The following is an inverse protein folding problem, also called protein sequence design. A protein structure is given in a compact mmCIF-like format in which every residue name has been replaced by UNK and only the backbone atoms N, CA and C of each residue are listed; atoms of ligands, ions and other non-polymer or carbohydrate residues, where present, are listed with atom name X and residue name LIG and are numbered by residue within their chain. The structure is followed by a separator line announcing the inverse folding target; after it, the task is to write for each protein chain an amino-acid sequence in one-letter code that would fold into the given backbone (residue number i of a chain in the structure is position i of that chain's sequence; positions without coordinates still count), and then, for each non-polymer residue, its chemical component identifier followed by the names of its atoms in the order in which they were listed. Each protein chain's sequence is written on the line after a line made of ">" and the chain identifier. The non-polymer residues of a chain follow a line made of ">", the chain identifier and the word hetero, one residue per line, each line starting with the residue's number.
data_IF_255508416555
#
_entry.id   IF_255508416555
#
_cell.length_a   1.000
_cell.length_b   1.000
_cell.length_c   1.000
_cell.angle_alpha   90.00
_cell.angle_beta   90.00
_cell.angle_gamma   90.00
#
_symmetry.space_group_name_H-M   'P 1'
#
loop_
_entity.id
_entity.type
_entity.pdbx_description
1 polymer ?
#
# COMPACT_ATOMS: atom_id res chain seq x y z
N UNK A 1 -5.27 -8.53 -49.69
CA UNK A 1 -4.36 -7.77 -49.05
C UNK A 1 -4.75 -6.41 -47.86
N UNK A 2 -5.34 -6.55 -46.41
CA UNK A 2 -5.77 -5.52 -45.80
C UNK A 2 -3.91 -5.71 -45.16
N UNK A 3 -4.06 -3.98 -45.47
CA UNK A 3 -2.48 -2.98 -44.52
C UNK A 3 -3.22 -2.84 -43.73
N UNK A 4 -2.79 -3.61 -42.54
CA UNK A 4 -3.15 -3.14 -40.83
C UNK A 4 -2.08 -1.91 -40.84
N UNK A 5 -2.85 -0.69 -41.02
CA UNK A 5 -2.68 0.53 -40.14
C UNK A 5 -2.08 0.39 -38.73
N UNK A 6 -0.95 0.60 -38.83
CA UNK A 6 0.02 0.34 -37.68
C UNK A 6 -0.75 1.55 -36.73
N UNK A 7 -1.47 1.63 -35.33
CA UNK A 7 -1.66 2.32 -34.49
C UNK A 7 -0.48 3.49 -34.24
N UNK A 8 -0.91 4.59 -34.51
CA UNK A 8 -0.40 6.29 -34.54
C UNK A 8 -0.29 6.30 -32.87
N UNK A 9 0.93 6.31 -32.30
CA UNK A 9 1.52 5.95 -31.06
C UNK A 9 1.43 7.89 -30.96
N UNK A 10 0.55 8.36 -30.27
CA UNK A 10 0.28 9.72 -29.73
C UNK A 10 1.50 9.82 -29.02
N UNK A 11 2.67 11.19 -29.30
CA UNK A 11 3.54 11.35 -28.71
C UNK A 11 3.49 12.14 -27.42
N UNK A 12 3.72 11.53 -26.13
CA UNK A 12 3.56 11.76 -24.99
C UNK A 12 4.19 12.98 -24.58
N UNK A 13 4.00 14.24 -23.48
CA UNK A 13 4.90 15.34 -23.18
C UNK A 13 5.88 14.75 -22.14
N UNK A 14 6.76 15.02 -21.66
CA UNK A 14 7.67 14.40 -21.03
C UNK A 14 7.27 14.63 -19.14
N UNK A 15 6.08 15.32 -19.11
CA UNK A 15 6.07 14.75 -17.88
C UNK A 15 4.61 13.39 -17.78
N UNK A 16 3.79 13.66 -18.74
CA UNK A 16 3.14 12.40 -19.02
C UNK A 16 3.80 10.97 -19.14
N UNK A 17 4.66 11.35 -19.79
CA UNK A 17 5.94 10.46 -20.24
C UNK A 17 6.34 9.58 -18.62
N UNK A 18 7.08 10.65 -18.02
CA UNK A 18 7.37 10.37 -16.89
C UNK A 18 6.54 9.63 -15.56
N UNK A 19 5.62 10.38 -15.49
CA UNK A 19 3.80 9.82 -14.99
C UNK A 19 3.88 8.60 -15.32
N UNK A 20 3.89 8.12 -16.79
CA UNK A 20 2.94 6.66 -17.15
C UNK A 20 4.34 5.47 -17.19
N UNK A 21 5.73 5.92 -16.84
CA UNK A 21 6.75 5.31 -16.58
C UNK A 21 6.95 4.85 -14.76
N UNK A 22 6.66 5.56 -14.35
CA UNK A 22 6.02 5.42 -12.82
C UNK A 22 4.66 4.98 -12.39
N UNK A 23 3.44 5.06 -13.24
CA UNK A 23 2.86 4.01 -12.98
C UNK A 23 2.89 2.81 -13.30
N UNK A 24 4.02 2.36 -14.46
CA UNK A 24 4.00 0.86 -14.94
C UNK A 24 4.66 0.25 -14.18
N UNK A 25 5.54 1.48 -13.20
CA UNK A 25 6.15 0.92 -12.31
C UNK A 25 5.86 0.26 -11.23
N UNK A 26 4.85 0.86 -10.94
CA UNK A 26 3.52 1.07 -9.68
C UNK A 26 3.11 -0.88 -9.71
N UNK A 27 2.57 -0.49 -10.98
CA UNK A 27 2.20 -2.42 -11.48
C UNK A 27 3.24 -3.29 -11.84
N UNK A 28 4.35 -3.32 -11.46
CA UNK A 28 5.09 -4.20 -11.62
C UNK A 28 5.88 -4.23 -9.65
N UNK A 29 5.40 -3.69 -9.21
CA UNK A 29 5.65 -3.72 -7.87
C UNK A 29 4.78 -4.53 -7.58
N UNK A 30 3.43 -4.39 -7.83
CA UNK A 30 1.83 -4.90 -7.15
C UNK A 30 1.91 -6.06 -7.83
N UNK A 31 2.31 -6.59 -8.43
CA UNK A 31 1.94 -7.63 -9.38
C UNK A 31 2.91 -8.94 -9.55
N UNK A 32 4.42 -8.14 -9.49
CA UNK A 32 5.75 -8.96 -9.63
C UNK A 32 6.38 -8.98 -8.57
N UNK A 33 6.39 -8.26 -7.87
CA UNK A 33 7.03 -7.65 -6.51
C UNK A 33 8.65 -6.73 -7.23
N UNK A 34 8.83 -6.15 -5.95
CA UNK A 34 10.28 -5.16 -5.96
C UNK A 34 11.32 -5.87 -7.02
N UNK A 35 11.60 -6.86 -6.40
CA UNK A 35 12.68 -7.88 -7.18
C UNK A 35 12.61 -8.12 -8.45
N UNK A 36 11.34 -7.52 -9.48
CA UNK A 36 11.14 -7.91 -10.53
C UNK A 36 11.59 -6.75 -11.39
N UNK A 37 11.67 -5.41 -10.89
CA UNK A 37 11.63 -3.89 -11.34
C UNK A 37 13.08 -3.79 -11.91
N UNK A 38 13.27 -4.06 -12.90
CA UNK A 38 14.16 -3.83 -14.35
C UNK A 38 14.08 -2.85 -15.18
N UNK A 39 14.92 -2.10 -15.68
CA UNK A 39 14.63 -1.11 -16.84
C UNK A 39 14.57 -1.91 -17.80
N UNK A 40 14.55 -3.13 -18.26
CA UNK A 40 14.49 -4.16 -19.30
C UNK A 40 13.23 -4.65 -18.92
N UNK A 41 12.85 -5.09 -18.39
CA UNK A 41 11.62 -5.54 -18.11
C UNK A 41 10.46 -4.53 -17.94
N UNK A 42 10.38 -2.97 -17.29
CA UNK A 42 9.79 -2.11 -17.58
C UNK A 42 9.89 -1.93 -19.16
N UNK A 43 10.99 -1.73 -19.63
CA UNK A 43 10.36 -0.83 -21.25
C UNK A 43 9.65 -2.11 -21.72
N UNK A 44 9.95 -3.42 -21.73
CA UNK A 44 9.23 -4.55 -22.44
C UNK A 44 7.72 -4.29 -21.95
N UNK A 45 7.31 -3.63 -20.80
CA UNK A 45 5.37 -3.92 -20.68
C UNK A 45 4.99 -2.62 -21.22
N UNK A 46 6.36 -1.26 -20.73
CA UNK A 46 5.57 -0.07 -21.69
C UNK A 46 5.80 -0.14 -23.54
N UNK A 47 6.67 -1.19 -23.73
CA UNK A 47 6.69 -1.11 -25.32
C UNK A 47 7.65 -0.22 -26.00
N UNK A 48 8.78 0.28 -25.12
CA UNK A 48 9.67 1.45 -25.20
C UNK A 48 11.04 0.71 -25.27
N UNK A 49 12.22 1.37 -25.98
CA UNK A 49 13.33 1.03 -25.70
C UNK A 49 13.79 1.34 -24.03
N UNK A 50 14.87 0.53 -23.93
CA UNK A 50 15.11 0.72 -22.35
C UNK A 50 15.95 1.87 -22.05
N UNK A 51 16.45 2.56 -22.63
CA UNK A 51 17.22 3.45 -22.90
C UNK A 51 16.37 4.82 -23.09
N UNK A 52 15.15 4.80 -23.30
CA UNK A 52 14.04 5.78 -22.68
C UNK A 52 13.60 6.05 -21.34
N UNK A 53 13.38 5.00 -20.83
CA UNK A 53 13.21 4.75 -19.09
C UNK A 53 14.30 5.28 -18.89
N UNK A 54 15.53 4.73 -18.90
CA UNK A 54 16.86 5.23 -18.40
C UNK A 54 17.02 6.73 -18.27
N UNK A 55 16.44 7.12 -19.31
CA UNK A 55 16.61 8.73 -19.58
C UNK A 55 15.99 9.46 -18.44
N UNK A 56 14.80 8.64 -18.06
CA UNK A 56 13.75 9.79 -17.17
C UNK A 56 13.86 9.11 -16.14
N UNK A 57 14.86 7.87 -15.53
CA UNK A 57 14.91 7.07 -14.14
C UNK A 57 16.16 6.82 -14.65
N UNK A 58 17.55 7.50 -14.43
CA UNK A 58 18.92 6.75 -14.31
C UNK A 58 19.11 5.57 -13.24
N UNK A 59 18.43 5.65 -12.24
CA UNK A 59 18.92 4.90 -10.71
C UNK A 59 17.16 4.31 -10.93
N UNK A 60 17.36 2.67 -10.87
CA UNK A 60 16.25 1.84 -10.73
C UNK A 60 15.93 1.72 -9.31
N UNK A 61 16.88 1.93 -8.44
CA UNK A 61 16.17 1.65 -6.76
C UNK A 61 15.21 3.62 -6.10
N UNK A 62 16.08 4.56 -7.39
CA UNK A 62 15.28 6.04 -6.69
C UNK A 62 13.60 5.58 -7.79
N UNK A 63 13.69 5.50 -8.52
CA UNK A 63 11.92 4.90 -9.52
C UNK A 63 11.29 3.57 -8.46
N UNK A 64 11.96 2.59 -7.91
CA UNK A 64 11.18 1.80 -6.49
C UNK A 64 10.57 2.63 -5.17
N UNK A 65 11.62 3.22 -5.10
CA UNK A 65 11.33 4.00 -3.69
C UNK A 65 10.02 5.19 -4.68
N UNK A 66 10.09 5.71 -5.44
CA UNK A 66 8.98 6.71 -6.14
C UNK A 66 8.18 6.01 -5.96
N UNK A 67 7.70 4.95 -6.88
CA UNK A 67 6.49 3.93 -7.10
C UNK A 67 5.88 3.29 -5.79
N UNK A 68 6.95 3.01 -4.92
CA UNK A 68 6.55 2.01 -3.61
C UNK A 68 5.67 3.63 -2.72
N UNK A 69 6.21 4.50 -3.06
CA UNK A 69 5.87 5.94 -2.16
C UNK A 69 4.03 6.09 -2.75
N UNK A 70 4.14 6.26 -3.91
CA UNK A 70 3.04 6.31 -4.99
C UNK A 70 1.65 6.05 -4.56
N UNK A 71 1.93 4.64 -4.30
CA UNK A 71 1.15 3.77 -4.14
C UNK A 71 0.54 3.42 -2.77
N UNK A 72 1.50 3.58 -1.41
CA UNK A 72 1.76 3.84 -0.12
C UNK A 72 0.73 4.87 0.34
N UNK A 73 1.03 5.82 0.04
CA UNK A 73 0.44 7.37 -0.34
C UNK A 73 -1.42 7.24 -0.83
N UNK A 74 -0.87 6.93 -1.74
CA UNK A 74 -2.91 6.44 -2.56
C UNK A 74 -3.53 5.99 -1.21
N UNK A 75 -2.90 4.47 -0.75
CA UNK A 75 -3.31 3.49 0.06
C UNK A 75 -3.83 4.62 1.41
N UNK A 76 -2.85 5.32 1.84
CA UNK A 76 -3.79 6.15 3.02
C UNK A 76 -4.51 7.23 2.46
N UNK A 77 -4.52 7.74 2.03
CA UNK A 77 -5.53 8.64 1.26
C UNK A 77 -6.70 7.94 1.34
N UNK A 78 -6.94 7.13 0.32
CA UNK A 78 -8.07 6.37 -0.11
C UNK A 78 -9.14 5.51 1.03
N UNK A 79 -7.86 5.24 1.70
CA UNK A 79 -8.87 4.05 2.85
C UNK A 79 -8.92 5.31 4.24
N UNK A 80 -8.54 6.41 4.47
CA UNK A 80 -8.82 7.46 5.66
C UNK A 80 -9.86 8.47 4.69
N UNK A 81 -9.85 8.69 3.89
CA UNK A 81 -11.08 9.22 3.10
C UNK A 81 -12.33 8.53 3.30
N UNK A 82 -12.19 7.08 3.07
CA UNK A 82 -13.34 6.10 2.79
C UNK A 82 -13.69 5.97 4.49
N UNK A 83 -12.73 6.45 5.55
CA UNK A 83 -13.42 6.13 6.81
C UNK A 83 -14.00 7.34 7.38
N UNK A 84 -13.69 8.16 7.28
CA UNK A 84 -13.91 9.69 7.48
C UNK A 84 -15.18 10.25 6.90
N UNK A 85 -15.39 9.49 5.99
CA UNK A 85 -16.71 9.97 5.69
C UNK A 85 -17.97 8.86 6.59
N UNK A 86 -17.69 8.27 7.17
CA UNK A 86 -18.38 7.18 8.11
C UNK A 86 -19.07 8.90 9.27
N UNK A 87 -20.24 8.16 9.50
CA UNK A 87 -21.10 9.06 10.31
C UNK A 87 -20.23 9.45 12.21
N UNK A 88 -20.01 8.14 12.40
CA UNK A 88 -19.09 7.71 13.45
C UNK A 88 -17.89 7.95 13.75
N UNK A 89 -17.49 8.11 14.61
CA UNK A 89 -15.71 7.69 15.62
C UNK A 89 -15.43 6.10 15.36
N UNK A 90 -16.94 5.11 16.03
CA UNK A 90 -16.51 4.34 15.82
C UNK A 90 -16.46 3.43 14.49
N UNK A 91 -18.19 3.87 13.52
CA UNK A 91 -17.91 3.40 12.24
C UNK A 91 -16.83 3.82 11.56
N UNK A 92 -16.13 4.74 11.58
CA UNK A 92 -15.21 5.25 11.10
C UNK A 92 -13.52 4.09 11.28
N UNK A 93 -13.11 3.71 12.60
CA UNK A 93 -12.72 3.01 12.70
C UNK A 93 -12.99 1.28 12.26
N UNK A 94 -14.61 1.09 12.16
CA UNK A 94 -15.08 -0.19 11.60
C UNK A 94 -14.50 -0.06 10.12
N UNK A 95 -14.68 0.73 9.57
CA UNK A 95 -14.82 0.98 7.95
C UNK A 95 -12.88 0.94 7.78
N UNK A 96 -12.36 1.52 8.85
CA UNK A 96 -10.62 1.42 8.37
C UNK A 96 -10.12 -0.14 8.60
N UNK A 97 -11.19 -0.32 9.55
CA UNK A 97 -10.74 -2.16 10.17
C UNK A 97 -11.06 -3.13 8.72
N UNK A 98 -12.32 -2.74 8.22
CA UNK A 98 -12.76 -3.59 7.11
C UNK A 98 -12.18 -3.35 6.17
N UNK A 99 -11.47 -2.22 5.59
CA UNK A 99 -10.68 -2.20 4.41
C UNK A 99 -9.40 -2.65 4.66
N UNK A 100 -8.84 -2.84 5.86
CA UNK A 100 -7.50 -3.10 5.92
C UNK A 100 -7.66 -5.05 6.20
N UNK A 101 -8.36 -5.28 6.48
CA UNK A 101 -8.92 -6.98 6.34
C UNK A 101 -9.26 -7.62 4.69
N UNK A 102 -9.47 -7.00 4.01
CA UNK A 102 -10.14 -6.93 2.72
C UNK A 102 -8.98 -8.23 1.99
N UNK A 103 -9.32 -9.26 1.91
CA UNK A 103 -8.86 -10.32 0.84
C UNK A 103 -8.43 -9.82 -0.53
N UNK A 104 -9.13 -8.69 -0.73
CA UNK A 104 -8.94 -8.02 -2.61
C UNK A 104 -7.33 -7.00 -2.29
N UNK A 105 -7.14 -6.74 -1.20
CA UNK A 105 -5.85 -5.92 -0.96
C UNK A 105 -4.33 -6.86 -0.85
N UNK A 106 -4.54 -8.24 -1.20
CA UNK A 106 -3.45 -8.99 -0.80
C UNK A 106 -1.97 -8.60 -1.50
N UNK A 107 -2.64 -7.67 -3.00
CA UNK A 107 -1.31 -7.66 -3.72
C UNK A 107 -0.47 -6.64 -2.64
N UNK A 108 -1.47 -5.59 -2.22
CA UNK A 108 -0.79 -4.52 -1.43
C UNK A 108 -0.17 -4.82 -0.01
N UNK A 109 -0.37 -5.97 0.32
CA UNK A 109 0.23 -6.45 1.88
C UNK A 109 1.12 -6.83 1.45
N UNK A 110 1.48 -7.70 0.05
CA UNK A 110 2.36 -8.81 -0.70
C UNK A 110 3.86 -7.02 -1.11
N UNK A 111 3.68 -6.02 -1.70
CA UNK A 111 4.20 -5.39 -1.69
C UNK A 111 4.68 -4.44 -0.27
N UNK A 112 3.96 -4.34 1.10
CA UNK A 112 4.89 -3.78 2.00
C UNK A 112 5.48 -4.95 2.99
N UNK A 113 5.34 -6.12 2.21
CA UNK A 113 6.57 -7.10 2.92
C UNK A 113 8.08 -7.49 2.29
N UNK A 114 7.98 -7.18 1.08
CA UNK A 114 8.88 -7.03 0.02
C UNK A 114 9.79 -5.91 0.22
N UNK A 115 8.84 -4.60 0.44
CA UNK A 115 9.44 -3.42 1.01
C UNK A 115 10.15 -3.13 2.13
N UNK A 116 9.93 -4.08 3.30
CA UNK A 116 10.56 -3.93 4.42
C UNK A 116 12.03 -4.84 4.27
N UNK A 117 11.54 -6.10 3.48
CA UNK A 117 12.82 -6.98 2.84
C UNK A 117 13.52 -6.33 2.40
N UNK A 118 13.41 -5.29 1.45
CA UNK A 118 14.59 -4.63 0.40
C UNK A 118 15.09 -2.85 0.74
N UNK A 119 14.16 -3.12 1.71
CA UNK A 119 14.70 -1.60 2.92
C UNK A 119 15.76 -2.01 2.98
N UNK A 120 16.11 -3.22 3.56
CA UNK A 120 17.29 -3.47 4.74
C UNK A 120 19.31 -3.06 4.07
N UNK A 121 18.91 -3.12 2.67
CA UNK A 121 19.78 -2.78 1.88
C UNK A 121 19.75 -1.95 0.67
N UNK A 122 18.37 -1.34 0.62
CA UNK A 122 18.49 0.03 -1.06
C UNK A 122 17.50 1.19 0.32
N UNK A 123 18.73 2.21 0.45
CA UNK A 123 18.56 3.37 1.01
C UNK A 123 17.75 4.31 1.25
N UNK A 124 17.05 4.49 -0.74
CA UNK A 124 16.32 5.38 -1.54
C UNK A 124 14.66 4.64 -0.77
N UNK A 125 14.32 3.42 -1.07
CA UNK A 125 13.76 2.76 -0.55
C UNK A 125 12.91 2.54 0.76
N UNK A 126 14.14 2.55 1.28
CA UNK A 126 14.09 2.58 3.40
C UNK A 126 13.25 4.12 3.48
N UNK A 127 13.90 5.20 3.36
CA UNK A 127 13.59 6.46 3.48
C UNK A 127 11.93 6.43 3.32
N UNK A 128 11.22 6.04 1.89
CA UNK A 128 10.41 5.92 1.36
C UNK A 128 9.07 5.23 2.61
N UNK A 129 10.02 3.90 2.95
CA UNK A 129 9.07 2.79 3.53
C UNK A 129 8.97 3.81 5.11
N UNK A 130 10.26 4.59 5.42
CA UNK A 130 9.67 5.18 6.63
C UNK A 130 9.15 6.47 6.71
N UNK A 131 9.10 7.30 5.33
CA UNK A 131 7.69 8.20 5.13
C UNK A 131 6.54 7.71 5.38
N UNK A 132 6.36 6.35 4.59
CA UNK A 132 4.97 5.68 4.52
C UNK A 132 4.42 5.34 5.94
N UNK A 133 5.60 4.90 6.54
CA UNK A 133 5.11 4.18 7.50
C UNK A 133 4.66 5.25 8.97
N UNK A 134 5.21 6.25 9.03
CA UNK A 134 4.74 7.56 9.83
C UNK A 134 3.77 8.11 9.32
N UNK A 135 3.35 8.19 7.94
CA UNK A 135 1.67 8.72 7.39
C UNK A 135 0.53 8.02 8.18
N UNK A 136 1.09 6.82 8.21
CA UNK A 136 0.04 5.60 8.99
C UNK A 136 -0.46 6.02 10.33
N UNK A 137 1.13 6.05 10.68
CA UNK A 137 1.04 5.84 11.77
C UNK A 137 0.18 7.68 12.20
N UNK A 138 0.51 8.70 12.29
CA UNK A 138 0.25 9.99 11.80
C UNK A 138 -1.47 10.27 11.47
N UNK A 139 -2.03 9.45 10.32
CA UNK A 139 -3.59 9.46 10.27
C UNK A 139 -4.37 8.32 11.23
N UNK A 140 -3.85 7.39 11.62
CA UNK A 140 -4.49 6.50 12.59
C UNK A 140 -4.54 7.42 14.19
N UNK A 141 -2.97 7.71 14.71
CA UNK A 141 -2.98 8.44 16.12
C UNK A 141 -4.27 9.77 15.85
N UNK A 142 -4.11 10.21 14.60
CA UNK A 142 -5.37 11.85 14.45
C UNK A 142 -6.91 11.09 14.17
N UNK A 143 -6.95 9.78 13.83
CA UNK A 143 -8.25 9.51 14.17
C UNK A 143 -8.70 9.24 15.40
N UNK A 144 -7.88 8.53 16.01
CA UNK A 144 -8.23 8.10 17.34
C UNK A 144 -8.39 9.40 18.54
N UNK A 145 -7.32 10.06 18.14
CA UNK A 145 -7.67 11.39 19.00
C UNK A 145 -8.77 12.29 18.73
N UNK A 146 -9.40 12.22 17.63
CA UNK A 146 -10.82 12.81 17.23
C UNK A 146 -11.90 12.10 17.61
N UNK A 147 -11.94 10.62 17.73
CA UNK A 147 -12.64 10.02 17.78
C UNK A 147 -13.31 9.70 19.65
N UNK A 148 -12.42 10.66 20.35
CA UNK A 148 -12.53 10.12 22.37
C UNK A 148 -12.89 9.22 22.28
N UNK A 149 -11.91 7.97 22.01
CA UNK A 149 -12.06 6.47 22.83
C UNK A 149 -11.35 6.85 24.02
N UNK A 150 -11.29 5.83 24.69
CA UNK A 150 -10.62 5.02 26.28
C UNK A 150 -9.20 5.29 26.31
N UNK A 151 -8.53 5.13 24.86
CA UNK A 151 -7.49 5.39 24.38
C UNK A 151 -6.79 5.99 25.66
N UNK A 152 -5.38 5.49 26.23
CA UNK A 152 -4.65 6.66 27.04
C UNK A 152 -3.88 7.23 26.48
N UNK A 153 -3.47 7.10 25.49
CA UNK A 153 -2.37 8.09 24.57
C UNK A 153 -2.45 7.12 22.87
N UNK A 154 -3.16 7.93 22.31
CA UNK A 154 -3.58 7.72 20.75
C UNK A 154 -2.35 7.35 19.69
N UNK A 155 -0.96 8.02 20.31
CA UNK A 155 0.20 7.55 19.54
C UNK A 155 0.59 6.21 19.66
N UNK A 156 0.53 5.62 21.00
CA UNK A 156 0.46 4.19 21.58
C UNK A 156 -0.24 3.58 21.06
N UNK A 157 -1.40 3.74 20.64
CA UNK A 157 -2.98 3.14 20.56
C UNK A 157 -2.83 2.89 19.34
N UNK A 158 -2.19 3.83 18.15
CA UNK A 158 -2.16 3.49 16.86
C UNK A 158 -0.64 2.62 16.48
N UNK A 159 0.31 2.64 17.22
CA UNK A 159 1.07 2.24 17.37
C UNK A 159 0.72 0.62 17.12
N UNK A 160 0.45 0.04 18.40
CA UNK A 160 0.05 -0.74 18.87
C UNK A 160 -1.12 -1.53 17.51
N UNK A 161 -2.19 -0.98 17.26
CA UNK A 161 -2.60 -1.01 16.07
C UNK A 161 -2.42 -1.54 14.98
N UNK A 162 -1.48 -0.69 14.59
CA UNK A 162 -0.96 -0.97 13.09
C UNK A 162 0.09 -2.14 13.51
N UNK A 163 0.77 -2.67 14.33
CA UNK A 163 2.08 -3.56 14.37
C UNK A 163 0.90 -5.17 14.94
N UNK A 164 -0.06 -4.95 15.27
CA UNK A 164 -1.36 -6.21 15.19
C UNK A 164 -1.71 -6.38 13.92
N UNK A 165 -2.01 -5.45 13.14
CA UNK A 165 -2.72 -5.40 11.75
C UNK A 165 -1.15 -6.08 10.66
N UNK A 166 -0.02 -5.57 10.80
CA UNK A 166 1.33 -5.61 10.11
C UNK A 166 1.72 -7.35 10.65
N UNK A 167 1.63 -7.87 11.33
CA UNK A 167 1.78 -8.94 11.80
C UNK A 167 0.61 -10.29 11.76
N UNK A 168 -0.43 -10.14 11.69
CA UNK A 168 -1.66 -10.67 10.95
C UNK A 168 -1.53 -10.89 9.84
N UNK A 169 -1.32 -9.48 9.07
CA UNK A 169 -1.62 -9.68 7.87
C UNK A 169 -0.54 -10.28 7.05
N UNK A 170 0.66 -10.60 7.83
CA UNK A 170 2.08 -11.80 6.80
C UNK A 170 1.58 -13.07 6.54
N UNK A 171 0.23 -13.73 7.96
CA UNK A 171 0.19 -14.81 7.90
C UNK A 171 -1.37 -15.41 6.76
N UNK A 172 -1.77 -13.90 6.72
CA UNK A 172 -3.20 -13.80 5.81
C UNK A 172 -2.76 -14.11 4.47
N UNK A 173 -1.12 -13.51 4.15
CA UNK A 173 -0.47 -13.28 2.89
C UNK A 173 -0.17 -14.40 2.52
N UNK A 174 0.50 -15.35 3.51
CA UNK A 174 1.32 -16.81 2.93
C UNK A 174 0.18 -17.69 2.95
N UNK A 175 -0.56 -17.44 3.75
CA UNK A 175 -1.88 -18.86 3.82
C UNK A 175 -2.52 -18.83 2.36
N UNK A 176 -3.13 -20.25 2.43
CA UNK A 176 -4.43 -20.07 1.03
C UNK A 176 -5.60 -19.26 1.71
N UNK A 177 -6.27 -18.13 0.61
CA UNK A 177 -7.43 -17.90 1.25
C UNK A 177 -8.22 -18.09 2.21
N UNK A 178 -8.32 -19.57 1.95
CA UNK A 178 -9.43 -20.30 2.36
C UNK A 178 -9.11 -20.86 3.68
N UNK A 179 -7.85 -20.72 4.12
CA UNK A 179 -6.91 -21.24 5.61
C UNK A 179 -7.74 -20.67 6.85
N UNK A 180 -8.16 -21.70 7.73
CA UNK A 180 -8.15 -21.16 9.25
C UNK A 180 -7.64 -20.40 9.53
N UNK A 181 -6.84 -20.20 9.71
CA UNK A 181 -5.75 -19.20 10.24
C UNK A 181 -6.20 -17.52 9.48
N UNK A 182 -6.45 -17.69 8.38
CA UNK A 182 -7.58 -16.15 8.20
C UNK A 182 -8.43 -15.73 8.87
N UNK A 183 -9.59 -16.48 9.15
CA UNK A 183 -10.49 -15.93 10.10
C UNK A 183 -10.54 -16.08 11.64
N UNK A 184 -8.77 -16.62 11.99
CA UNK A 184 -8.53 -16.20 13.17
C UNK A 184 -7.41 -15.10 13.30
N UNK A 185 -6.63 -14.91 12.51
CA UNK A 185 -6.21 -13.55 12.22
C UNK A 185 -7.06 -12.22 12.54
N UNK A 186 -7.97 -12.53 11.39
CA UNK A 186 -9.33 -11.46 11.08
C UNK A 186 -9.65 -11.08 12.69
N UNK A 187 -9.98 -11.92 13.28
CA UNK A 187 -10.44 -12.21 14.83
C UNK A 187 -9.99 -11.74 15.85
N UNK A 188 -8.55 -11.68 15.74
CA UNK A 188 -7.83 -11.48 17.16
C UNK A 188 -7.40 -9.69 16.11
N UNK A 189 -7.09 -9.31 15.10
CA UNK A 189 -7.30 -7.96 15.03
C UNK A 189 -8.51 -7.27 15.76
N UNK A 190 -9.36 -7.54 15.15
CA UNK A 190 -11.21 -6.83 15.79
C UNK A 190 -10.41 -7.09 17.38
N UNK A 191 -10.96 -8.23 17.91
CA UNK A 191 -10.94 -7.84 19.47
C UNK A 191 -9.75 -6.97 19.80
N UNK A 192 -8.26 -7.18 19.17
CA UNK A 192 -7.07 -6.08 19.55
C UNK A 192 -7.45 -4.65 19.55
N UNK A 193 -8.14 -4.38 18.50
CA UNK A 193 -8.41 -3.17 18.45
C UNK A 193 -9.63 -2.53 19.32
N UNK A 194 -10.87 -3.09 19.42
CA UNK A 194 -11.80 -3.40 20.51
C UNK A 194 -11.00 -2.97 21.88
N UNK A 195 -10.35 -4.09 22.11
CA UNK A 195 -9.68 -3.86 23.33
C UNK A 195 -8.73 -2.35 23.52
N UNK A 196 -8.10 -2.08 22.53
CA UNK A 196 -7.23 -0.72 22.84
C UNK A 196 -8.42 -0.01 22.81
N UNK A 197 -8.97 0.48 22.29
CA UNK A 197 -10.09 1.75 21.98
C UNK A 197 -11.00 1.19 22.95
N UNK A 198 -11.49 0.14 23.60
CA UNK A 198 -13.03 0.28 24.68
C UNK A 198 -14.00 0.43 23.86
N UNK A 199 -14.26 -0.16 22.47
CA UNK A 199 -15.33 0.18 21.73
C UNK A 199 -16.36 -1.37 20.92
N UNK A 200 -16.98 -1.35 20.23
CA UNK A 200 -17.40 -2.59 20.08
C UNK A 200 -17.16 -2.33 18.42
N UNK A 201 -17.01 -3.18 17.14
CA UNK A 201 -17.20 -2.98 15.96
C UNK A 201 -18.10 -3.99 15.39
N UNK A 202 -18.86 -3.39 14.86
CA UNK A 202 -19.83 -3.97 13.96
C UNK A 202 -19.22 -4.61 12.57
N UNK A 203 -18.58 -5.09 11.81
CA UNK A 203 -17.92 -5.17 10.89
C UNK A 203 -19.33 -5.94 9.44
N UNK A 204 -20.24 -4.96 9.34
CA UNK A 204 -21.30 -5.74 8.30
C UNK A 204 -20.61 -5.95 6.99
#
# INVERSE_FOLDING_TARGET
>A
MATMLKPVRKRLKPDERRAAILSAAGDVLLHDGIGALTLRHLAQRLGVAPGLVNHYFPEIEALAAEAFAMIAEAEVITLFAAATAMATPVAQVARLVADLLDPQRRAVSLLWLDAWQASRNRAQLRAAVIVAMDLWQDQLCALIARGGFTAPDPAVSATRILALIDGLSIQAVIDAPDAPGHAIARGMVIEGVQRELGIVLDLV
#
